data_IF_787722008708
#
_entry.id   IF_787722008708
#
_cell.length_a   1.000
_cell.length_b   1.000
_cell.length_c   1.000
_cell.angle_alpha   90.00
_cell.angle_beta   90.00
_cell.angle_gamma   90.00
#
_symmetry.space_group_name_H-M   'P 1'
#
loop_
_entity.id
_entity.type
_entity.pdbx_description
1 polymer ?
#
# COMPACT_ATOMS: atom_id res chain seq x y z
N UNK A 1 3.10 -5.75 -13.73
CA UNK A 1 2.02 -4.91 -13.23
C UNK A 1 1.91 -3.48 -13.04
N UNK A 2 3.14 -3.47 -11.54
CA UNK A 2 3.37 -1.91 -11.27
C UNK A 2 3.99 -1.41 -12.79
N UNK A 3 3.03 -0.63 -13.96
CA UNK A 3 3.63 -0.39 -14.75
C UNK A 3 3.79 1.45 -14.86
N UNK A 4 4.57 1.62 -16.33
CA UNK A 4 4.92 3.22 -16.02
C UNK A 4 3.88 4.23 -16.00
N UNK A 5 2.66 3.79 -16.43
CA UNK A 5 1.43 4.40 -15.88
C UNK A 5 0.77 4.78 -13.99
N UNK A 6 1.12 4.00 -13.55
CA UNK A 6 1.09 3.57 -11.89
C UNK A 6 1.82 4.43 -11.55
N UNK A 7 3.28 3.73 -11.65
CA UNK A 7 4.41 4.86 -11.40
C UNK A 7 4.27 6.38 -11.70
N UNK A 8 3.75 6.66 -12.42
CA UNK A 8 3.27 8.26 -12.53
C UNK A 8 2.71 9.03 -11.68
N UNK A 9 1.65 7.91 -11.49
CA UNK A 9 0.64 8.29 -10.29
C UNK A 9 1.10 8.45 -9.04
N UNK A 10 2.09 7.50 -8.60
CA UNK A 10 2.88 7.59 -7.30
C UNK A 10 3.90 8.55 -7.20
N UNK A 11 4.40 9.26 -7.87
CA UNK A 11 5.05 10.00 -8.23
C UNK A 11 4.50 11.30 -7.56
N UNK A 12 3.24 11.12 -7.84
CA UNK A 12 2.41 12.45 -7.12
C UNK A 12 2.12 12.39 -5.89
N UNK A 13 1.82 13.72 -4.80
CA UNK A 13 1.48 13.77 -3.60
C UNK A 13 -0.09 13.00 -3.52
N UNK A 14 -0.25 12.11 -2.76
CA UNK A 14 -1.81 12.29 -2.41
C UNK A 14 -1.99 10.89 -1.41
N UNK A 15 -2.98 10.57 -0.89
CA UNK A 15 -3.61 9.88 -0.01
C UNK A 15 -4.07 8.04 -0.54
N UNK A 16 -3.05 7.20 -0.14
CA UNK A 16 -2.83 5.87 -0.80
C UNK A 16 -4.13 5.03 0.10
N UNK A 17 -5.38 5.29 0.21
CA UNK A 17 -6.40 4.40 0.89
C UNK A 17 -6.59 3.01 0.81
N UNK A 18 -6.46 2.13 1.91
CA UNK A 18 -6.86 0.42 1.50
C UNK A 18 -7.46 0.31 2.42
N UNK A 19 -7.93 -0.95 2.01
CA UNK A 19 -9.10 -1.57 2.50
C UNK A 19 -9.14 -2.91 2.87
N UNK A 20 -9.14 -3.34 4.22
CA UNK A 20 -8.94 -4.90 4.71
C UNK A 20 -10.61 -5.37 5.16
N UNK A 21 -10.58 -6.58 5.32
CA UNK A 21 -11.96 -7.59 5.89
C UNK A 21 -11.65 -7.91 7.27
N UNK A 22 -12.40 -7.49 7.69
CA UNK A 22 -12.02 -8.04 9.67
C UNK A 22 -13.63 -8.76 9.57
N UNK A 23 -13.90 -9.38 10.79
CA UNK A 23 -15.10 -10.12 10.90
C UNK A 23 -17.00 -9.26 11.08
N UNK A 24 -16.39 -7.81 11.54
CA UNK A 24 -17.49 -7.13 11.96
C UNK A 24 -17.34 -6.04 10.30
N UNK A 25 -16.93 -6.33 9.15
CA UNK A 25 -16.85 -5.58 8.28
C UNK A 25 -15.64 -5.22 7.07
N UNK A 26 -15.40 -4.07 6.67
CA UNK A 26 -14.19 -3.45 5.93
C UNK A 26 -13.91 -2.39 7.06
N UNK A 27 -12.24 -2.55 7.16
CA UNK A 27 -11.58 -1.83 7.80
C UNK A 27 -11.29 -0.79 6.81
N UNK A 28 -10.96 0.55 6.37
CA UNK A 28 -10.29 0.99 5.65
C UNK A 28 -9.22 2.42 6.61
N UNK A 29 -8.31 2.26 6.28
CA UNK A 29 -7.22 3.05 6.32
C UNK A 29 -6.51 3.84 5.50
N UNK A 30 -5.34 4.46 5.41
CA UNK A 30 -4.37 5.06 4.70
C UNK A 30 -2.54 5.31 4.97
N UNK A 31 -2.05 5.48 3.84
CA UNK A 31 -0.94 5.87 3.72
C UNK A 31 -0.50 7.25 2.67
N UNK A 32 0.69 7.53 2.66
CA UNK A 32 0.73 8.86 1.34
C UNK A 32 1.50 7.88 0.46
N UNK A 33 1.15 8.37 -0.87
CA UNK A 33 1.50 8.05 -2.24
C UNK A 33 2.97 8.02 -2.25
N UNK A 34 3.85 9.03 -1.10
CA UNK A 34 5.26 9.02 -1.27
C UNK A 34 6.04 8.62 -0.54
N UNK A 35 5.15 7.77 0.42
CA UNK A 35 5.50 6.88 1.30
C UNK A 35 5.52 5.56 0.84
N UNK A 36 4.82 4.93 -0.88
CA UNK A 36 4.59 3.59 -1.33
C UNK A 36 6.53 3.65 -1.83
N UNK A 37 6.91 2.45 -1.31
CA UNK A 37 8.06 2.45 -2.10
C UNK A 37 7.71 0.72 -3.49
N UNK A 38 7.89 0.90 -4.58
CA UNK A 38 8.65 -0.16 -5.50
C UNK A 38 9.45 -0.98 -5.50
N UNK A 39 8.93 -2.60 -5.29
CA UNK A 39 10.35 -2.90 -4.71
C UNK A 39 10.47 -3.92 -6.30
N UNK A 40 9.79 -4.20 -6.82
CA UNK A 40 9.69 -4.86 -7.78
C UNK A 40 8.32 -4.57 -8.76
N UNK A 41 7.88 -5.17 -9.94
CA UNK A 41 6.88 -4.88 -11.23
C UNK A 41 5.29 -5.65 -10.02
N UNK A 42 5.04 -5.79 -9.16
CA UNK A 42 4.08 -6.64 -8.35
C UNK A 42 4.08 -6.51 -7.07
N UNK A 43 5.46 -5.80 -6.14
CA UNK A 43 5.46 -5.67 -4.65
C UNK A 43 5.55 -4.41 -4.85
N UNK A 44 4.70 -3.84 -3.46
CA UNK A 44 5.38 -2.42 -2.45
C UNK A 44 5.12 -2.89 -1.37
N UNK A 45 6.23 -1.77 -0.74
CA UNK A 45 6.69 -1.84 0.99
C UNK A 45 6.30 -0.25 1.49
N UNK A 46 5.57 0.06 2.55
CA UNK A 46 5.61 1.09 3.27
C UNK A 46 5.38 1.24 4.53
N UNK A 47 5.65 2.24 5.39
CA UNK A 47 5.87 2.22 6.74
C UNK A 47 4.41 2.08 7.43
N UNK A 48 4.46 0.62 8.52
CA UNK A 48 3.67 1.10 9.40
C UNK A 48 3.73 1.67 10.90
N UNK A 49 3.39 2.69 11.67
CA UNK A 49 3.62 3.10 12.89
C UNK A 49 1.74 2.33 13.47
N UNK A 50 0.99 2.14 12.97
CA UNK A 50 -0.14 1.55 13.72
C UNK A 50 -0.65 0.25 12.56
N UNK A 51 -1.51 0.00 12.29
CA UNK A 51 -2.13 -0.93 11.68
C UNK A 51 -2.49 -1.97 12.49
N UNK A 52 -2.83 -2.10 13.58
CA UNK A 52 -2.68 -3.39 14.71
C UNK A 52 -4.34 -3.23 14.17
N UNK A 53 -5.01 -3.27 13.80
CA UNK A 53 -6.45 -4.13 13.23
C UNK A 53 -5.86 -4.57 11.84
N UNK A 54 -5.71 -3.72 10.75
CA UNK A 54 -5.37 -4.08 9.57
C UNK A 54 -4.35 -5.22 9.96
N UNK A 55 -3.27 -5.89 10.75
CA UNK A 55 -2.31 -6.70 10.65
C UNK A 55 -3.00 -7.97 11.06
N UNK A 56 -4.35 -7.73 11.90
CA UNK A 56 -5.05 -9.13 12.24
C UNK A 56 -6.36 -9.44 11.31
N UNK A 57 -6.27 -8.31 10.64
CA UNK A 57 -7.44 -8.77 9.33
C UNK A 57 -6.43 -9.50 8.24
N UNK A 58 -5.08 -9.16 8.09
CA UNK A 58 -4.07 -9.51 7.48
C UNK A 58 -3.50 -11.17 7.72
N UNK A 59 -3.72 -11.45 8.70
CA UNK A 59 -3.08 -12.52 9.70
C UNK A 59 -4.35 -13.80 8.86
N UNK A 60 -5.75 -13.16 9.51
CA UNK A 60 -6.65 -13.70 9.07
C UNK A 60 -6.92 -14.49 7.63
N UNK A 61 -5.98 -13.93 6.94
CA UNK A 61 -6.40 -14.12 5.02
C UNK A 61 -6.94 -13.33 4.50
N UNK A 62 -7.17 -11.73 5.34
CA UNK A 62 -8.06 -10.67 4.50
C UNK A 62 -7.16 -10.19 3.14
N UNK A 63 -7.66 -10.49 1.93
CA UNK A 63 -7.53 -9.38 0.63
C UNK A 63 -7.11 -8.07 0.82
N UNK A 64 -6.18 -7.41 0.10
CA UNK A 64 -6.07 -5.47 0.29
C UNK A 64 -6.89 -5.06 -1.05
N UNK A 65 -7.24 -4.39 -0.77
CA UNK A 65 -7.42 -3.31 -2.06
C UNK A 65 -7.37 -1.99 -1.73
N UNK A 66 -6.39 -1.76 -2.39
CA UNK A 66 -5.80 -0.20 -2.11
C UNK A 66 -6.17 0.84 -3.43
N UNK A 67 -6.84 2.18 -3.32
CA UNK A 67 -6.74 3.27 -4.29
C UNK A 67 -5.74 4.40 -3.89
N UNK A 68 -5.36 4.28 -5.15
CA UNK A 68 -4.08 5.24 -5.70
C UNK A 68 -4.44 6.49 -6.88
N UNK A 69 -4.24 7.75 -6.60
CA UNK A 69 -5.11 8.74 -7.64
C UNK A 69 -3.72 9.85 -8.27
N UNK A 70 -3.71 10.35 -8.97
CA UNK A 70 -3.55 11.93 -9.37
C UNK A 70 -4.61 12.80 -10.52
N UNK A 71 -4.03 14.06 -9.81
CA UNK A 71 -4.77 14.69 -11.05
C UNK A 71 -3.97 15.58 -12.11
N UNK A 72 -2.78 15.37 -11.69
CA UNK A 72 -1.55 15.97 -12.70
C UNK A 72 -0.86 14.60 -13.72
N UNK A 73 -0.20 14.85 -14.24
CA UNK A 73 -0.56 16.01 -15.97
C UNK A 73 -2.16 15.84 -16.10
N UNK A 74 -2.86 14.44 -16.44
CA UNK A 74 -4.00 14.05 -16.59
C UNK A 74 -4.48 13.38 -15.54
N UNK A 75 -5.57 13.28 -14.78
CA UNK A 75 -5.98 12.72 -13.56
C UNK A 75 -6.25 11.38 -14.28
N UNK A 76 -5.74 10.46 -13.33
CA UNK A 76 -6.03 9.06 -13.23
C UNK A 76 -6.34 8.45 -11.89
N UNK A 77 -6.52 7.30 -11.62
CA UNK A 77 -6.47 6.57 -10.69
C UNK A 77 -6.70 5.20 -10.57
N UNK A 78 -6.02 4.29 -9.74
CA UNK A 78 -5.65 2.79 -10.01
C UNK A 78 -6.21 2.08 -8.70
N UNK A 79 -6.70 1.04 -8.51
CA UNK A 79 -6.90 0.37 -7.77
C UNK A 79 -6.43 -0.83 -8.05
N UNK A 80 -5.10 -0.80 -7.13
CA UNK A 80 -4.49 -2.37 -6.59
C UNK A 80 -5.04 -3.19 -6.12
N UNK A 81 -5.27 -4.37 -6.04
CA UNK A 81 -5.72 -5.57 -5.29
C UNK A 81 -4.38 -6.52 -5.16
N UNK A 82 -4.32 -7.27 -3.93
CA UNK A 82 -3.18 -8.34 -3.23
C UNK A 82 -3.35 -8.69 -1.84
N UNK A 83 -2.42 -9.29 -1.37
CA UNK A 83 -2.59 -9.57 0.04
C UNK A 83 -1.43 -9.04 0.89
N UNK A 84 -1.57 -8.31 1.83
CA UNK A 84 -0.25 -8.31 2.42
C UNK A 84 0.44 -8.56 3.42
N UNK A 85 1.39 -8.25 3.99
CA UNK A 85 1.47 -8.71 5.82
C UNK A 85 2.81 -7.65 5.86
N UNK A 86 2.52 -7.83 7.68
CA UNK A 86 3.44 -6.78 8.51
C UNK A 86 4.60 -7.72 8.58
N UNK A 87 6.20 -7.08 8.13
CA UNK A 87 7.22 -7.44 8.43
C UNK A 87 7.97 -6.21 9.53
N UNK A 88 8.47 -7.46 10.87
CA UNK A 88 9.07 -6.43 11.57
C UNK A 88 10.31 -7.20 11.19
N UNK A 89 11.69 -6.58 11.71
CA UNK A 89 12.60 -6.99 11.87
C UNK A 89 13.90 -7.67 10.35
N UNK A 90 13.01 -7.26 9.67
CA UNK A 90 13.48 -7.30 8.03
C UNK A 90 14.22 -6.44 7.32
N UNK A 91 15.22 -6.76 6.07
CA UNK A 91 15.87 -5.07 5.52
C UNK A 91 14.84 -4.16 5.04
N UNK A 92 14.54 -5.29 4.53
CA UNK A 92 12.78 -3.91 4.11
C UNK A 92 12.50 -2.93 5.68
N UNK A 93 12.11 -3.50 6.49
CA UNK A 93 11.80 -2.77 7.86
C UNK A 93 12.93 -1.89 7.93
N UNK A 94 14.38 -2.25 8.01
CA UNK A 94 15.02 -1.75 8.27
C UNK A 94 15.37 -0.23 7.75
N UNK A 95 15.29 -0.84 6.01
CA UNK A 95 15.62 0.60 5.40
C UNK A 95 14.12 1.65 5.49
N UNK A 96 12.98 1.26 5.81
CA UNK A 96 12.06 1.81 5.81
C UNK A 96 12.15 3.12 7.43
N UNK A 97 12.43 2.12 8.23
CA UNK A 97 12.53 2.64 9.61
C UNK A 97 13.96 3.58 9.65
N UNK A 98 14.85 3.78 9.13
CA UNK A 98 16.26 4.79 8.48
C UNK A 98 15.03 6.05 8.13
N UNK A 99 13.90 6.00 7.13
CA UNK A 99 13.53 7.22 6.74
C UNK A 99 12.26 7.65 7.58
N UNK A 100 12.11 6.81 8.32
CA UNK A 100 10.59 6.60 9.43
C UNK A 100 10.82 6.36 10.54
N UNK A 101 11.65 6.81 11.96
CA UNK A 101 11.97 6.41 12.66
C UNK A 101 11.15 5.80 14.15
N UNK A 102 9.57 6.09 13.48
CA UNK A 102 8.10 5.69 14.26
C UNK A 102 8.25 4.34 13.51
N UNK A 103 8.30 3.65 12.25
CA UNK A 103 8.39 2.39 11.82
C UNK A 103 8.75 1.31 12.85
N UNK A 104 7.39 0.58 13.06
CA UNK A 104 7.45 -0.55 14.31
C UNK A 104 7.15 -2.17 13.40
N UNK A 105 6.75 -1.49 11.48
CA UNK A 105 7.17 -2.75 10.44
C UNK A 105 6.59 -2.52 9.43
N UNK A 106 7.22 -3.48 8.11
CA UNK A 106 7.11 -2.96 7.07
C UNK A 106 5.93 -3.33 6.74
N UNK A 107 4.99 -2.86 6.26
CA UNK A 107 3.78 -3.27 5.24
C UNK A 107 4.39 -4.16 4.07
N UNK A 108 4.56 -5.06 3.58
CA UNK A 108 4.26 -5.69 1.91
C UNK A 108 3.51 -6.14 1.42
N UNK A 109 3.26 -5.29 0.47
CA UNK A 109 1.78 -6.04 -0.67
C UNK A 109 2.07 -6.38 -1.24
N UNK A 110 1.76 -7.57 -2.19
CA UNK A 110 1.91 -8.01 -3.09
C UNK A 110 0.64 -7.84 -3.98
N UNK A 111 0.53 -7.35 -5.29
CA UNK A 111 -0.41 -6.76 -5.83
C UNK A 111 -0.36 -8.20 -6.94
N UNK A 112 -1.70 -8.41 -6.90
CA UNK A 112 -2.09 -9.52 -8.15
C UNK A 112 -3.00 -9.15 -8.86
N UNK A 113 -3.38 -7.14 -9.49
CA UNK A 113 -3.98 -6.95 -9.87
C UNK A 113 -3.97 -5.39 -10.20
N UNK A 114 -4.01 -4.87 -11.60
CA UNK A 114 -4.16 -3.50 -11.03
C UNK A 114 -5.36 -3.03 -12.20
N UNK A 115 -6.12 -2.46 -11.88
CA UNK A 115 -7.11 -1.80 -12.52
C UNK A 115 -7.09 -0.11 -12.79
N UNK A 116 -7.42 0.50 -13.73
CA UNK A 116 -7.83 1.86 -13.75
C UNK A 116 -8.98 2.11 -13.60
N UNK A 117 -9.27 2.75 -12.66
CA UNK A 117 -10.71 3.22 -12.24
C UNK A 117 -11.02 4.21 -12.44
N UNK A 118 -10.48 5.03 -12.47
CA UNK A 118 -10.82 7.02 -13.27
C UNK A 118 -9.66 7.43 -13.68
N UNK A 119 -10.03 8.33 -14.58
CA UNK A 119 -9.32 9.10 -15.93
C UNK A 119 -9.75 9.04 -16.99
#
# INVERSE_FOLDING_TARGET
MIDEAVRAVLAQEGSAAFVTQGPGGPHLVATWQSYLRVLDDATLAFPAGGYRKTEENLRAGSPVQMILGAKEPRASGYRLSGRAELQADTPIHAELKQRFPWCRAAVVLHVTQVEKVLG
#
